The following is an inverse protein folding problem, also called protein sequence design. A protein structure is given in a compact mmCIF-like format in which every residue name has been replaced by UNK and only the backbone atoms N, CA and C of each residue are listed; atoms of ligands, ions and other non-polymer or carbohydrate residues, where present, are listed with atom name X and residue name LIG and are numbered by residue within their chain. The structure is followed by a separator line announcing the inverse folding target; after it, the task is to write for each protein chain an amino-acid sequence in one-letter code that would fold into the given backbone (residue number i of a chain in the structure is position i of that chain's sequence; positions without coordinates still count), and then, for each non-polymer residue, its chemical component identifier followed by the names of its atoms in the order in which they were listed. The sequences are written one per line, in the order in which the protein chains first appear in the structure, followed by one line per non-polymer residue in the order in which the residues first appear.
data_IF_804287673677
#
_entry.id   IF_804287673677
#
_cell.length_a   1.000
_cell.length_b   1.000
_cell.length_c   1.000
_cell.angle_alpha   90.00
_cell.angle_beta   90.00
_cell.angle_gamma   90.00
#
_symmetry.space_group_name_H-M   'P 1'
#
loop_
_entity.id
_entity.type
_entity.pdbx_description
1 polymer ?
#
# COMPACT_ATOMS: atom_id res chain seq x y z
N UNK A 1 -42.95 -12.45 -20.95
CA UNK A 1 -41.81 -11.27 -20.26
C UNK A 1 -41.74 -10.75 -18.95
N UNK A 2 -42.51 -11.20 -18.15
CA UNK A 2 -41.83 -10.82 -16.87
C UNK A 2 -40.65 -11.47 -16.26
N UNK A 3 -40.25 -13.04 -16.77
CA UNK A 3 -38.87 -13.34 -16.13
C UNK A 3 -37.55 -13.24 -16.73
N UNK A 4 -37.79 -12.79 -18.01
CA UNK A 4 -36.63 -11.97 -19.14
C UNK A 4 -36.04 -10.39 -18.02
N UNK A 5 -37.34 -9.67 -17.63
CA UNK A 5 -37.10 -8.47 -16.75
C UNK A 5 -35.90 -9.06 -15.64
N UNK A 6 -36.62 -10.20 -14.94
CA UNK A 6 -36.03 -10.43 -13.16
C UNK A 6 -34.73 -11.36 -13.82
N UNK A 7 -34.21 -11.48 -14.96
CA UNK A 7 -33.00 -12.40 -15.01
C UNK A 7 -31.65 -10.91 -15.98
N UNK A 8 -32.80 -10.00 -16.66
CA UNK A 8 -31.68 -8.90 -16.59
C UNK A 8 -31.63 -8.23 -15.04
N UNK A 9 -32.37 -7.97 -14.16
CA UNK A 9 -32.20 -7.42 -12.85
C UNK A 9 -30.53 -8.29 -12.46
N UNK A 10 -30.91 -9.76 -12.18
CA UNK A 10 -30.09 -10.26 -11.72
C UNK A 10 -28.51 -10.04 -12.21
N UNK A 11 -28.40 -10.20 -13.70
CA UNK A 11 -27.65 -9.74 -14.18
C UNK A 11 -26.56 -8.35 -14.08
N UNK A 12 -27.87 -7.31 -14.23
CA UNK A 12 -27.66 -5.79 -13.71
C UNK A 12 -26.85 -6.19 -12.32
N UNK A 13 -27.45 -6.67 -11.22
CA UNK A 13 -26.60 -6.52 -10.08
C UNK A 13 -25.33 -7.28 -9.98
N UNK A 14 -25.17 -8.58 -10.39
CA UNK A 14 -24.13 -9.38 -10.27
C UNK A 14 -22.70 -8.15 -11.35
N UNK A 15 -23.07 -7.13 -12.38
CA UNK A 15 -22.16 -5.95 -12.68
C UNK A 15 -21.88 -5.38 -11.89
N UNK A 16 -22.36 -5.27 -11.03
CA UNK A 16 -22.05 -3.55 -10.08
C UNK A 16 -21.14 -4.42 -8.99
N UNK A 17 -21.48 -5.80 -8.46
CA UNK A 17 -20.80 -6.04 -7.16
C UNK A 17 -18.97 -6.77 -7.63
N UNK A 18 -18.79 -6.77 -9.23
CA UNK A 18 -17.42 -6.54 -9.82
C UNK A 18 -16.77 -5.23 -9.18
N UNK A 19 -16.67 -4.23 -9.08
CA UNK A 19 -16.13 -3.08 -8.45
C UNK A 19 -15.69 -2.56 -7.39
N UNK A 20 -15.94 -3.63 -6.09
CA UNK A 20 -15.36 -3.85 -4.71
C UNK A 20 -14.22 -4.91 -4.66
N UNK A 21 -13.80 -5.81 -5.69
CA UNK A 21 -12.45 -6.36 -5.52
C UNK A 21 -11.29 -5.80 -5.96
N UNK A 22 -11.68 -4.63 -6.19
CA UNK A 22 -9.92 -4.04 -6.35
C UNK A 22 -9.33 -3.83 -5.62
N UNK A 23 -7.51 -4.20 -5.63
CA UNK A 23 -6.58 -3.96 -4.51
C UNK A 23 -6.30 -2.73 -4.64
N UNK A 24 -6.59 -1.79 -3.79
CA UNK A 24 -6.52 -0.20 -3.95
C UNK A 24 -5.30 -0.01 -4.30
N UNK A 25 -4.57 1.27 -5.16
CA UNK A 25 -3.58 1.78 -5.55
C UNK A 25 -2.62 1.80 -4.30
N UNK A 26 -1.28 1.30 -4.27
CA UNK A 26 0.03 1.41 -3.47
C UNK A 26 -0.51 3.41 -2.92
N UNK A 27 -0.28 3.62 -2.00
CA UNK A 27 -0.55 4.80 -1.32
C UNK A 27 0.91 5.55 -1.64
N UNK A 28 1.67 5.33 -2.20
CA UNK A 28 3.04 5.66 -3.14
C UNK A 28 3.22 5.01 -4.05
N UNK A 29 3.89 5.86 -4.95
CA UNK A 29 4.81 4.81 -6.05
C UNK A 29 6.20 5.36 -6.14
N UNK A 30 7.04 4.40 -6.51
CA UNK A 30 8.19 3.93 -6.52
C UNK A 30 8.82 5.58 -7.59
N UNK A 31 9.89 5.69 -7.33
CA UNK A 31 10.09 6.90 -7.86
C UNK A 31 9.52 8.43 -8.23
N UNK A 32 8.07 8.26 -7.72
CA UNK A 32 7.70 9.49 -7.66
C UNK A 32 6.90 10.34 -6.60
N UNK A 33 7.91 11.02 -6.33
CA UNK A 33 8.03 12.09 -4.80
C UNK A 33 7.53 13.47 -5.57
N UNK A 34 6.69 13.81 -4.11
CA UNK A 34 5.97 15.31 -4.73
C UNK A 34 7.28 16.50 -4.28
N UNK A 35 6.88 17.50 -5.09
CA UNK A 35 8.06 18.74 -5.18
C UNK A 35 8.21 19.49 -3.74
N UNK A 36 6.75 19.40 -2.84
CA UNK A 36 6.74 19.60 -1.52
C UNK A 36 7.50 18.87 -0.86
N UNK A 37 7.17 17.38 -0.72
CA UNK A 37 8.03 16.32 0.45
C UNK A 37 9.58 16.44 -0.06
N UNK A 38 10.04 16.70 -1.48
CA UNK A 38 11.33 16.69 -1.85
C UNK A 38 12.20 18.39 -1.32
N UNK A 39 11.60 19.20 -1.52
CA UNK A 39 11.82 20.36 -0.96
C UNK A 39 11.69 21.04 0.78
N UNK A 40 10.81 20.04 1.01
CA UNK A 40 10.32 20.13 3.22
C UNK A 40 11.97 20.52 3.04
N UNK A 41 12.51 21.09 4.27
CA UNK A 41 13.30 21.18 5.17
C UNK A 41 13.25 21.25 6.20
N UNK A 42 12.40 21.36 6.81
CA UNK A 42 11.57 20.90 8.36
C UNK A 42 10.28 20.74 8.60
N UNK A 43 9.40 20.28 9.62
CA UNK A 43 8.17 19.78 9.93
C UNK A 43 7.81 20.66 10.67
N UNK A 44 6.66 21.62 9.92
CA UNK A 44 5.91 22.61 11.02
C UNK A 44 5.42 22.83 12.47
N UNK A 45 4.82 20.65 12.09
CA UNK A 45 4.37 20.55 13.75
C UNK A 45 5.59 20.61 14.40
N UNK A 46 6.30 19.74 13.92
CA UNK A 46 7.53 19.41 14.73
C UNK A 46 9.03 19.83 14.16
N UNK A 47 9.44 21.06 14.23
CA UNK A 47 10.91 21.69 14.14
C UNK A 47 11.48 21.21 14.36
N UNK A 48 12.12 20.44 15.93
CA UNK A 48 13.16 19.81 16.41
C UNK A 48 13.16 18.00 15.65
N UNK A 49 11.99 18.08 14.66
CA UNK A 49 12.49 16.33 14.30
C UNK A 49 13.30 16.25 13.47
N UNK A 50 14.04 14.91 13.37
CA UNK A 50 15.33 14.42 12.96
C UNK A 50 15.08 13.97 11.42
N UNK A 51 13.51 12.95 11.60
CA UNK A 51 13.57 12.64 10.23
C UNK A 51 11.76 12.63 10.29
N UNK A 52 10.76 12.42 9.13
CA UNK A 52 9.59 12.30 8.91
C UNK A 52 8.84 11.29 8.50
N UNK A 53 8.21 10.68 8.71
CA UNK A 53 7.75 9.51 8.06
C UNK A 53 6.90 9.88 6.78
N UNK A 54 6.80 9.62 5.31
CA UNK A 54 5.83 10.12 4.51
C UNK A 54 4.73 9.41 3.71
N UNK A 55 5.65 8.17 4.38
CA UNK A 55 4.23 6.71 4.52
C UNK A 55 5.21 5.41 4.80
N UNK A 56 4.04 4.80 5.55
CA UNK A 56 4.44 3.49 6.09
C UNK A 56 3.07 2.70 5.37
N UNK A 57 3.49 1.31 4.96
CA UNK A 57 2.74 0.97 4.41
C UNK A 57 2.77 -0.67 3.56
N UNK A 58 2.40 -1.99 4.25
CA UNK A 58 2.52 -3.13 3.87
C UNK A 58 1.33 -3.74 2.88
N UNK A 59 2.06 -5.21 2.55
CA UNK A 59 0.56 -5.90 1.78
C UNK A 59 1.70 -7.28 1.88
N UNK A 60 0.44 -8.18 1.83
CA UNK A 60 0.52 -9.43 2.09
C UNK A 60 -0.28 -9.99 1.08
N UNK A 61 1.01 -11.50 0.62
CA UNK A 61 0.64 -11.81 -0.63
C UNK A 61 0.00 -13.47 -0.12
N UNK A 62 -0.50 -13.99 0.05
CA UNK A 62 -0.76 -15.47 -0.30
C UNK A 62 -0.97 -16.39 -1.85
N UNK A 63 0.42 -16.66 -2.11
CA UNK A 63 0.18 -18.06 -3.02
C UNK A 63 0.23 -19.48 -3.02
N UNK A 64 -0.75 -19.88 -3.41
CA UNK A 64 -1.48 -21.15 -3.10
C UNK A 64 -1.06 -22.40 -4.54
N UNK A 65 -0.15 -23.45 -3.39
CA UNK A 65 0.61 -24.10 -4.50
C UNK A 65 -0.59 -25.65 -3.77
N UNK A 66 -0.21 -27.26 -4.77
CA UNK A 66 -1.08 -27.85 -4.64
C UNK A 66 -0.57 -28.61 -3.45
N UNK A 67 0.19 -28.43 -2.35
CA UNK A 67 0.63 -28.70 -1.34
C UNK A 67 0.79 -28.20 0.06
N UNK A 68 0.36 -26.92 -0.12
CA UNK A 68 0.52 -25.68 0.72
C UNK A 68 0.24 -24.38 0.43
N UNK A 69 1.00 -23.62 1.22
CA UNK A 69 0.96 -22.23 0.51
C UNK A 69 1.91 -21.15 0.72
N UNK A 70 2.53 -19.99 0.41
CA UNK A 70 3.60 -19.16 0.87
C UNK A 70 2.81 -17.71 0.82
N UNK A 71 3.56 -16.88 2.10
CA UNK A 71 2.30 -15.74 2.54
C UNK A 71 3.95 -14.95 2.21
N UNK A 72 3.69 -14.18 1.17
CA UNK A 72 4.91 -12.96 1.44
C UNK A 72 4.40 -11.66 2.13
N UNK A 73 5.38 -11.42 3.14
CA UNK A 73 4.82 -9.69 3.68
C UNK A 73 6.15 -8.79 2.86
N UNK A 74 5.65 -7.67 2.36
CA UNK A 74 6.45 -6.26 1.43
C UNK A 74 5.95 -4.97 2.90
N UNK A 75 6.86 -4.65 3.04
CA UNK A 75 6.44 -3.57 3.93
C UNK A 75 7.19 -2.39 2.69
N UNK A 76 6.37 -1.15 2.63
CA UNK A 76 7.20 -0.04 2.20
C UNK A 76 7.06 1.34 3.01
N UNK A 77 8.25 1.95 3.20
CA UNK A 77 8.94 3.06 4.53
C UNK A 77 9.50 4.24 3.60
N UNK A 78 8.65 5.40 3.47
CA UNK A 78 9.60 6.70 2.97
C UNK A 78 9.87 7.42 3.72
N UNK A 79 10.79 7.87 4.25
CA UNK A 79 11.47 8.53 5.53
C UNK A 79 12.24 9.85 4.47
N UNK A 80 11.19 11.25 5.12
CA UNK A 80 12.61 12.23 4.74
C UNK A 80 13.22 12.75 5.51
N UNK A 81 14.67 12.37 5.70
CA UNK A 81 15.57 13.13 6.44
C UNK A 81 15.90 14.44 6.36
N UNK A 82 15.89 15.11 7.61
CA UNK A 82 15.44 16.90 7.67
C UNK A 82 16.72 17.00 8.52
N UNK A 83 17.65 16.25 9.34
CA UNK A 83 18.70 16.20 10.06
C UNK A 83 19.63 15.69 10.09
N UNK A 84 20.95 15.21 10.02
CA UNK A 84 22.20 14.52 9.99
C UNK A 84 21.97 13.47 11.05
N UNK A 85 21.48 13.66 12.47
CA UNK A 85 21.18 12.75 13.14
C UNK A 85 19.98 11.58 12.82
N UNK A 86 18.96 12.69 11.72
CA UNK A 86 17.91 11.33 11.95
C UNK A 86 18.84 10.39 10.42
N UNK A 87 19.79 9.96 10.00
CA UNK A 87 20.66 9.31 9.28
C UNK A 87 20.77 7.89 10.22
N UNK A 88 20.50 7.58 11.43
CA UNK A 88 20.25 6.58 12.26
C UNK A 88 19.02 5.47 11.87
N UNK A 89 18.08 6.11 11.99
CA UNK A 89 17.12 6.13 10.96
C UNK A 89 16.41 4.92 10.02
N UNK A 90 17.65 4.30 9.38
CA UNK A 90 17.78 3.57 8.79
C UNK A 90 16.45 2.79 7.94
N UNK A 91 16.50 2.96 6.93
CA UNK A 91 14.86 2.11 6.22
C UNK A 91 15.41 0.85 6.23
N UNK A 92 14.80 0.13 6.40
CA UNK A 92 14.62 -1.49 6.75
C UNK A 92 13.20 -1.83 5.65
N UNK A 93 13.75 -2.48 4.05
CA UNK A 93 12.55 -3.28 3.36
C UNK A 93 13.00 -4.52 4.29
N UNK A 94 11.42 -4.84 4.85
CA UNK A 94 11.81 -6.48 5.60
C UNK A 94 10.22 -7.12 4.87
N UNK A 95 11.25 -8.26 3.79
CA UNK A 95 10.53 -9.18 3.30
C UNK A 95 10.35 -10.37 4.13
N UNK A 96 9.18 -10.87 4.44
CA UNK A 96 8.99 -11.92 5.26
C UNK A 96 8.16 -12.89 4.52
N UNK A 97 9.02 -14.34 3.60
CA UNK A 97 8.13 -15.64 3.26
C UNK A 97 7.82 -16.69 4.63
N UNK A 98 6.86 -16.54 4.86
CA UNK A 98 6.29 -18.03 5.43
C UNK A 98 5.61 -19.50 4.37
N UNK A 99 5.97 -20.52 4.67
CA UNK A 99 5.40 -21.64 3.83
C UNK A 99 5.25 -22.56 4.86
N UNK A 100 3.66 -23.13 4.45
CA UNK A 100 3.20 -24.61 4.83
C UNK A 100 4.01 -25.89 4.25
#
# INVERSE_FOLDING_TARGET
MRPLKIVSLILASHYLSLGFAQEPAPPMQFGLISGEDLSMRFYEADTAAEALVLCDFGDAKVTLYPNGYRLRFAQHKRIKILKKSGFQDSIYTYERSQSS
#
